data_IF_229941204826
#
_entry.id   IF_229941204826
#
_cell.length_a   1.000
_cell.length_b   1.000
_cell.length_c   1.000
_cell.angle_alpha   90.00
_cell.angle_beta   90.00
_cell.angle_gamma   90.00
#
_symmetry.space_group_name_H-M   'P 1'
#
loop_
_entity.id
_entity.type
_entity.pdbx_description
1 polymer ?
#
# COMPACT_ATOMS: atom_id res chain seq x y z
N UNK A 1 -4.94 21.14 26.64
CA UNK A 1 -4.08 20.67 25.26
C UNK A 1 -4.41 19.36 24.86
N UNK A 2 -4.68 18.69 25.85
CA UNK A 2 -5.19 16.96 25.77
C UNK A 2 -6.57 17.14 25.23
N UNK A 3 -6.51 15.89 23.86
CA UNK A 3 -7.31 15.92 23.21
C UNK A 3 -7.43 17.18 21.73
N UNK A 4 -5.88 17.67 21.53
CA UNK A 4 -5.68 18.83 20.26
C UNK A 4 -5.50 17.87 19.20
N UNK A 5 -5.46 18.23 18.16
CA UNK A 5 -5.03 18.20 16.80
C UNK A 5 -3.48 17.79 17.20
N UNK A 6 -2.78 18.72 17.47
CA UNK A 6 -1.13 18.50 17.74
C UNK A 6 -0.91 17.74 18.39
N UNK A 7 -1.58 16.90 19.70
CA UNK A 7 -0.86 15.90 20.46
C UNK A 7 -1.35 14.72 20.03
N UNK A 8 -2.49 14.73 19.34
CA UNK A 8 -2.88 13.55 18.38
C UNK A 8 -2.08 13.28 16.96
N UNK A 9 -1.12 14.41 16.34
CA UNK A 9 -0.40 14.13 15.49
C UNK A 9 0.64 13.96 15.93
N UNK A 10 1.39 14.42 17.20
CA UNK A 10 2.43 14.26 18.12
C UNK A 10 2.75 12.51 18.16
N UNK A 11 1.09 12.00 18.59
CA UNK A 11 1.12 10.45 18.95
C UNK A 11 1.15 9.40 18.28
N UNK A 12 0.86 9.97 16.72
CA UNK A 12 1.87 9.06 15.39
C UNK A 12 2.91 8.99 15.03
N UNK A 13 3.63 9.34 15.68
CA UNK A 13 5.09 9.44 15.27
C UNK A 13 6.09 8.62 16.08
N UNK A 14 6.68 7.64 15.70
CA UNK A 14 7.85 6.91 16.77
C UNK A 14 8.82 8.53 17.63
N UNK A 15 9.63 7.45 17.75
CA UNK A 15 10.87 8.34 18.70
C UNK A 15 11.88 8.55 17.58
N UNK A 16 11.93 8.44 16.63
CA UNK A 16 12.81 8.76 15.34
C UNK A 16 12.67 9.77 14.78
N UNK A 17 11.08 9.81 14.38
CA UNK A 17 10.41 10.94 13.91
C UNK A 17 10.34 11.78 14.62
N UNK A 18 9.98 11.68 16.04
CA UNK A 18 9.91 13.09 16.67
C UNK A 18 11.47 13.86 17.04
N UNK A 19 12.85 12.71 16.75
CA UNK A 19 13.81 13.74 16.68
C UNK A 19 14.15 14.38 15.61
N UNK A 20 13.56 14.05 14.20
CA UNK A 20 14.08 14.36 13.57
C UNK A 20 13.06 15.66 12.92
N UNK A 21 11.81 15.44 13.74
CA UNK A 21 10.50 16.83 13.61
C UNK A 21 11.37 18.09 14.74
N UNK A 22 12.12 17.18 15.40
CA UNK A 22 12.96 18.56 16.79
C UNK A 22 13.88 19.30 15.51
N UNK A 23 14.93 18.26 14.97
CA UNK A 23 15.45 18.72 13.92
C UNK A 23 15.27 19.54 13.14
N UNK A 24 13.83 19.54 11.95
CA UNK A 24 13.38 20.12 11.55
C UNK A 24 12.87 21.69 11.48
N UNK A 25 12.76 21.28 13.33
CA UNK A 25 12.21 23.48 13.98
C UNK A 25 13.20 23.84 14.07
N UNK A 26 14.42 23.05 14.13
CA UNK A 26 15.84 24.12 14.94
C UNK A 26 16.89 24.70 13.64
N UNK A 27 15.98 23.83 12.31
CA UNK A 27 16.88 24.69 10.61
C UNK A 27 15.99 25.98 10.68
N UNK A 28 17.22 26.72 10.52
CA UNK A 28 16.31 28.10 10.15
C UNK A 28 16.22 28.50 8.41
N UNK A 29 16.43 27.13 7.95
CA UNK A 29 15.56 26.94 6.65
C UNK A 29 14.09 26.45 6.45
N UNK A 30 14.03 26.04 7.19
CA UNK A 30 12.58 25.56 7.90
C UNK A 30 11.71 26.33 8.31
N UNK A 31 12.47 26.11 9.53
CA UNK A 31 11.41 27.14 10.89
C UNK A 31 12.40 28.31 11.15
N UNK A 32 11.77 29.87 11.02
CA UNK A 32 12.44 30.79 11.76
C UNK A 32 12.20 31.33 13.17
N UNK A 33 11.13 30.78 13.36
CA UNK A 33 10.75 30.72 14.98
C UNK A 33 11.31 29.90 15.98
N UNK A 34 12.28 30.43 16.71
CA UNK A 34 12.69 29.71 18.00
C UNK A 34 12.33 29.04 18.70
N UNK A 35 11.04 29.93 19.04
CA UNK A 35 9.49 29.66 20.28
C UNK A 35 9.24 28.44 19.58
N UNK A 36 9.07 28.03 18.48
CA UNK A 36 8.35 26.67 18.12
C UNK A 36 9.57 25.25 18.28
N UNK A 37 10.75 25.15 18.15
CA UNK A 37 11.67 24.65 19.01
C UNK A 37 11.66 24.59 20.52
N UNK A 38 11.44 25.53 21.36
CA UNK A 38 11.27 25.50 22.86
C UNK A 38 10.52 24.89 23.24
N UNK A 39 8.58 25.60 22.39
CA UNK A 39 7.56 24.52 22.97
C UNK A 39 7.56 23.68 22.41
N UNK A 40 8.17 22.56 21.48
CA UNK A 40 8.22 21.27 21.20
C UNK A 40 8.89 20.34 22.32
N UNK A 41 10.05 21.02 22.30
CA UNK A 41 11.08 20.47 23.63
C UNK A 41 10.05 20.52 25.04
N UNK A 42 9.21 21.29 25.10
CA UNK A 42 8.72 21.41 26.47
C UNK A 42 7.21 20.20 26.46
N UNK A 43 6.89 19.72 25.11
CA UNK A 43 5.75 19.19 25.01
C UNK A 43 6.39 17.60 24.66
N UNK A 44 7.46 17.50 23.69
CA UNK A 44 8.33 15.93 23.41
C UNK A 44 8.43 15.48 24.69
N UNK A 45 8.74 16.15 26.29
CA UNK A 45 9.14 15.01 27.25
C UNK A 45 7.82 14.18 27.92
N UNK A 46 6.66 14.42 27.05
CA UNK A 46 5.58 13.61 27.66
C UNK A 46 5.14 12.18 26.78
N UNK A 47 6.19 12.46 25.46
CA UNK A 47 5.74 11.13 24.82
C UNK A 47 6.26 9.95 24.82
N UNK A 48 5.66 8.82 24.23
CA UNK A 48 4.65 8.75 23.43
C UNK A 48 3.18 9.35 23.86
N UNK A 49 3.07 9.22 25.04
CA UNK A 49 1.16 8.65 25.24
C UNK A 49 0.84 10.27 25.18
N UNK A 50 1.59 11.35 25.67
CA UNK A 50 1.16 12.65 25.98
C UNK A 50 -0.35 12.46 26.96
N UNK A 51 -0.34 12.09 27.52
CA UNK A 51 -2.22 11.75 28.59
C UNK A 51 -1.63 12.67 29.79
N UNK A 52 -0.40 12.83 30.14
CA UNK A 52 -0.11 14.14 31.24
C UNK A 52 -1.52 15.13 31.54
N UNK A 53 -1.55 14.91 33.09
CA UNK A 53 -2.59 16.48 33.11
C UNK A 53 -1.44 17.30 33.37
N UNK A 54 0.08 17.54 33.22
CA UNK A 54 0.61 18.80 33.00
C UNK A 54 0.47 19.49 31.56
N UNK A 55 -0.11 18.59 30.67
CA UNK A 55 -0.55 19.09 29.31
C UNK A 55 -1.96 19.10 29.56
N UNK A 56 -2.58 19.73 30.65
CA UNK A 56 -4.05 20.41 30.54
C UNK A 56 -3.47 21.80 30.13
N UNK A 57 -4.38 22.94 29.42
CA UNK A 57 -4.17 23.99 29.45
C UNK A 57 -3.75 24.80 30.14
N UNK A 58 -4.30 25.19 31.12
CA UNK A 58 -4.42 25.59 32.07
C UNK A 58 -2.98 25.66 32.78
N UNK A 59 -2.78 24.09 33.31
CA UNK A 59 -1.46 23.51 33.88
C UNK A 59 0.06 23.69 33.15
N UNK A 60 -0.44 23.92 31.74
CA UNK A 60 0.70 24.05 31.23
C UNK A 60 1.26 25.54 31.41
N UNK A 61 0.21 26.43 30.81
CA UNK A 61 0.44 27.72 30.98
C UNK A 61 1.11 28.20 32.32
N UNK A 62 0.58 27.58 33.15
CA UNK A 62 0.98 27.70 34.86
C UNK A 62 2.25 27.29 34.97
N UNK A 63 3.12 26.16 34.66
CA UNK A 63 4.07 25.64 34.82
C UNK A 63 5.35 26.51 33.69
N UNK A 64 4.97 27.44 32.55
CA UNK A 64 5.37 27.98 31.66
C UNK A 64 6.66 27.31 30.78
N UNK A 65 7.02 27.86 30.10
CA UNK A 65 8.06 26.77 28.97
C UNK A 65 9.57 28.01 29.56
N UNK A 66 10.70 27.99 29.40
CA UNK A 66 12.05 28.36 29.66
C UNK A 66 12.14 29.08 28.26
N UNK A 67 12.53 30.73 28.47
CA UNK A 67 12.45 31.40 27.74
C UNK A 67 11.40 31.22 26.69
N UNK A 68 9.82 31.10 26.61
CA UNK A 68 9.10 31.67 26.15
C UNK A 68 7.86 32.09 26.83
N UNK A 69 7.42 33.35 27.31
CA UNK A 69 5.79 33.57 28.17
C UNK A 69 4.88 33.38 27.12
N UNK A 70 4.09 32.47 28.10
CA UNK A 70 2.82 31.45 28.17
C UNK A 70 1.96 32.59 28.17
N UNK A 71 0.53 32.60 27.81
CA UNK A 71 -0.67 32.40 28.10
C UNK A 71 -1.44 31.88 26.71
N UNK A 72 -2.90 31.99 27.49
CA UNK A 72 -3.94 31.31 26.47
C UNK A 72 -3.82 31.18 24.97
N UNK A 73 -3.78 32.38 24.80
CA UNK A 73 -4.00 32.71 23.34
C UNK A 73 -2.73 32.55 22.56
N UNK A 74 -1.29 32.71 23.36
CA UNK A 74 -0.16 32.59 22.67
C UNK A 74 0.19 30.75 22.85
N UNK A 75 -0.41 30.36 23.21
CA UNK A 75 -0.77 28.89 23.63
C UNK A 75 -1.17 28.09 22.09
N UNK A 76 -2.11 28.65 22.41
CA UNK A 76 -3.18 28.50 20.89
C UNK A 76 -2.58 28.66 19.67
N UNK A 77 -1.76 30.00 19.45
CA UNK A 77 -1.40 30.12 18.47
C UNK A 77 -0.41 29.00 18.52
N UNK A 78 0.96 28.66 18.97
CA UNK A 78 1.70 28.15 18.89
C UNK A 78 1.84 26.90 19.07
N UNK A 79 0.24 25.96 19.04
CA UNK A 79 -0.01 24.67 18.77
C UNK A 79 -0.39 24.53 17.58
N UNK A 80 -1.10 25.73 16.87
CA UNK A 80 -1.67 25.74 15.78
C UNK A 80 -0.17 25.75 14.68
N UNK A 81 0.58 26.57 14.85
CA UNK A 81 2.00 26.90 14.10
C UNK A 81 2.81 25.62 14.29
N UNK A 82 2.75 24.97 15.51
CA UNK A 82 3.46 23.56 15.65
C UNK A 82 2.63 22.52 14.66
N UNK A 83 1.79 22.47 14.24
CA UNK A 83 0.97 21.30 13.71
C UNK A 83 1.18 21.43 12.50
N UNK A 84 0.92 23.08 11.60
CA UNK A 84 1.37 23.48 10.58
C UNK A 84 2.68 23.16 9.98
N UNK A 85 3.83 23.26 10.96
CA UNK A 85 5.29 22.62 11.18
C UNK A 85 5.54 21.21 10.67
N UNK A 86 4.31 20.54 11.95
CA UNK A 86 4.68 19.05 11.60
C UNK A 86 4.15 18.63 10.32
N UNK A 87 2.95 19.20 9.32
CA UNK A 87 2.35 18.75 8.48
C UNK A 87 3.45 19.31 7.38
N UNK A 88 4.03 19.91 7.42
CA UNK A 88 5.70 20.51 6.27
C UNK A 88 6.35 19.52 6.62
N UNK A 89 6.91 19.27 8.15
CA UNK A 89 8.30 18.11 8.02
C UNK A 89 7.66 17.17 7.51
N UNK A 90 6.33 15.95 7.97
CA UNK A 90 6.04 14.83 6.98
C UNK A 90 6.03 15.11 5.54
N UNK A 91 5.36 16.59 4.84
CA UNK A 91 5.16 16.36 3.48
C UNK A 91 6.54 16.16 2.76
N UNK A 92 7.81 17.09 3.16
CA UNK A 92 9.10 16.86 3.19
C UNK A 92 9.63 15.84 3.22
N UNK A 93 9.50 15.11 4.27
CA UNK A 93 9.95 13.35 4.79
C UNK A 93 9.34 12.74 3.51
N UNK A 94 8.04 12.98 3.22
CA UNK A 94 7.54 11.74 2.39
C UNK A 94 7.61 12.05 0.74
N UNK A 95 7.75 13.07 0.33
CA UNK A 95 8.52 13.56 -0.56
C UNK A 95 10.09 13.21 -0.62
N UNK A 96 11.09 13.08 0.16
CA UNK A 96 11.94 12.88 0.29
C UNK A 96 12.37 11.28 -0.28
N UNK A 97 11.14 10.70 0.20
CA UNK A 97 11.08 9.12 0.16
C UNK A 97 10.57 8.80 -1.63
N UNK A 98 10.63 9.77 -2.19
CA UNK A 98 10.28 9.59 -3.68
C UNK A 98 11.54 10.03 -4.57
N UNK A 99 12.18 8.69 -4.74
CA UNK A 99 13.72 8.67 -5.41
C UNK A 99 13.53 9.22 -7.02
N UNK A 100 12.85 8.73 -7.67
CA UNK A 100 12.68 8.89 -8.95
C UNK A 100 11.68 10.51 -9.23
N UNK A 101 10.69 10.43 -8.86
CA UNK A 101 10.19 11.86 -8.43
C UNK A 101 11.44 12.69 -8.40
N UNK A 102 12.37 13.01 -7.51
CA UNK A 102 13.12 13.96 -7.06
C UNK A 102 14.31 13.52 -8.21
N UNK A 103 14.94 12.54 -8.91
CA UNK A 103 15.54 12.72 -10.05
C UNK A 103 14.72 13.03 -11.49
N UNK A 104 13.73 12.79 -11.24
CA UNK A 104 12.93 13.85 -12.62
C UNK A 104 12.68 14.91 -12.32
N UNK A 105 12.72 15.69 -10.97
CA UNK A 105 12.73 17.18 -10.66
C UNK A 105 13.94 17.72 -10.80
N UNK A 106 15.26 16.99 -10.49
CA UNK A 106 16.60 17.59 -10.83
C UNK A 106 16.67 17.12 -12.59
N UNK A 107 16.44 16.63 -13.22
CA UNK A 107 16.49 16.41 -14.82
C UNK A 107 16.04 17.44 -15.25
N UNK A 108 14.21 17.97 -15.35
CA UNK A 108 13.58 19.18 -15.60
C UNK A 108 14.71 20.37 -15.17
N UNK A 109 15.03 20.46 -13.67
CA UNK A 109 16.03 21.77 -13.00
C UNK A 109 17.13 21.62 -14.33
N UNK A 110 18.00 20.69 -14.12
CA UNK A 110 19.20 20.68 -15.24
C UNK A 110 19.50 20.82 -16.90
N UNK A 111 17.70 20.58 -16.94
CA UNK A 111 17.27 20.75 -18.77
C UNK A 111 17.24 22.39 -18.34
N UNK A 112 16.67 23.10 -17.83
CA UNK A 112 16.40 24.87 -17.93
C UNK A 112 17.70 25.19 -17.57
N UNK A 113 18.75 24.71 -16.75
CA UNK A 113 19.99 25.09 -16.32
C UNK A 113 21.14 25.05 -17.39
N UNK A 114 20.72 24.09 -18.63
CA UNK A 114 21.27 23.78 -20.20
C UNK A 114 23.04 23.50 -19.24
N UNK A 115 22.80 22.23 -18.18
CA UNK A 115 23.70 21.42 -17.47
C UNK A 115 23.90 20.22 -17.98
N UNK A 116 24.33 19.61 -19.09
CA UNK A 116 24.32 18.28 -19.40
C UNK A 116 25.11 17.54 -18.50
N UNK A 117 26.35 18.25 -18.05
CA UNK A 117 26.78 17.34 -17.64
C UNK A 117 25.87 16.83 -16.14
N UNK A 118 25.37 17.56 -15.41
CA UNK A 118 24.36 17.30 -14.37
C UNK A 118 22.95 16.22 -14.54
N UNK A 119 22.68 16.74 -15.54
CA UNK A 119 21.49 15.99 -16.15
C UNK A 119 22.17 14.61 -16.60
N UNK A 120 23.00 14.13 -17.57
CA UNK A 120 23.97 13.08 -17.46
C UNK A 120 23.91 11.77 -16.77
N UNK A 121 24.96 12.57 -15.41
CA UNK A 121 25.10 11.93 -14.20
C UNK A 121 23.38 11.91 -13.25
N UNK A 122 22.15 12.88 -13.28
CA UNK A 122 21.53 12.09 -12.73
C UNK A 122 20.54 10.89 -13.49
N UNK A 123 20.26 11.22 -14.64
CA UNK A 123 19.93 10.55 -15.81
C UNK A 123 20.33 8.77 -15.64
N UNK A 124 21.49 8.93 -15.35
CA UNK A 124 22.56 7.05 -14.84
C UNK A 124 21.31 7.24 -13.30
N UNK A 125 21.79 7.69 -12.45
CA UNK A 125 21.32 7.40 -11.31
C UNK A 125 19.29 7.16 -11.39
N UNK A 126 18.77 7.51 -11.85
CA UNK A 126 17.13 7.27 -12.31
C UNK A 126 17.11 6.53 -12.91
N UNK A 127 17.82 5.56 -14.32
CA UNK A 127 17.91 4.43 -14.55
C UNK A 127 17.79 3.15 -14.12
N UNK A 128 19.15 3.46 -12.87
CA UNK A 128 19.52 2.50 -12.13
C UNK A 128 18.52 2.32 -11.39
N UNK A 129 17.89 3.40 -10.41
CA UNK A 129 16.68 3.26 -9.76
C UNK A 129 15.74 2.35 -10.08
N UNK A 130 15.36 2.44 -11.84
CA UNK A 130 13.98 1.71 -12.02
C UNK A 130 14.43 0.47 -12.51
N UNK A 131 15.83 0.59 -12.76
CA UNK A 131 16.68 -1.18 -12.99
C UNK A 131 16.71 -2.25 -11.99
N UNK A 132 16.55 -1.26 -10.54
CA UNK A 132 16.40 -2.44 -9.28
C UNK A 132 15.52 -2.16 -8.72
N UNK A 133 14.32 -1.95 -9.94
CA UNK A 133 12.81 -1.94 -8.90
C UNK A 133 12.55 -3.15 -8.93
N UNK A 134 12.27 -4.17 -8.34
CA UNK A 134 11.32 -5.58 -8.37
C UNK A 134 10.21 -5.15 -8.97
N UNK A 135 9.39 -4.50 -8.17
CA UNK A 135 7.96 -4.22 -9.28
C UNK A 135 7.56 -3.83 -10.99
N UNK A 136 6.94 -4.15 -10.98
CA UNK A 136 6.13 -3.97 -12.34
C UNK A 136 4.49 -3.82 -12.12
N UNK A 137 4.64 -3.00 -11.62
CA UNK A 137 2.52 -2.48 -10.88
C UNK A 137 2.38 -1.34 -11.81
N UNK A 138 1.13 -0.62 -11.50
CA UNK A 138 1.22 0.66 -12.03
C UNK A 138 1.84 2.01 -11.65
N UNK A 139 2.61 1.73 -10.61
CA UNK A 139 3.52 2.90 -10.23
C UNK A 139 4.78 2.61 -10.79
N UNK A 140 5.58 1.44 -11.05
CA UNK A 140 6.16 1.34 -12.05
C UNK A 140 6.47 2.26 -13.54
N UNK A 141 5.28 2.12 -13.91
CA UNK A 141 4.84 2.31 -15.41
C UNK A 141 4.33 3.93 -15.28
N UNK A 142 4.00 4.58 -14.43
CA UNK A 142 4.21 6.14 -14.36
C UNK A 142 5.29 6.36 -14.12
N UNK A 143 6.04 6.00 -13.36
CA UNK A 143 7.63 6.19 -13.02
C UNK A 143 8.66 6.34 -14.04
N UNK A 144 8.45 5.55 -15.05
CA UNK A 144 8.94 5.49 -16.38
C UNK A 144 8.12 6.25 -17.44
N UNK A 145 6.83 6.46 -17.28
CA UNK A 145 6.36 7.77 -18.28
C UNK A 145 6.97 8.71 -17.54
N UNK A 146 7.21 9.30 -16.35
CA UNK A 146 7.98 10.15 -15.98
C UNK A 146 9.09 10.23 -16.47
N UNK A 147 9.95 9.76 -16.25
CA UNK A 147 11.46 9.47 -16.86
C UNK A 147 11.16 9.65 -18.49
N UNK A 148 10.81 9.02 -19.27
CA UNK A 148 10.52 9.42 -20.73
C UNK A 148 10.10 10.36 -21.32
N UNK A 149 9.09 11.36 -20.24
CA UNK A 149 8.39 12.18 -20.42
C UNK A 149 10.05 13.69 -20.54
N UNK A 150 10.72 13.67 -19.15
CA UNK A 150 12.11 14.69 -18.79
C UNK A 150 13.27 14.24 -19.99
N UNK A 151 13.44 12.69 -21.01
CA UNK A 151 14.24 12.40 -21.49
C UNK A 151 13.70 13.18 -23.21
N UNK A 152 12.35 13.35 -23.68
CA UNK A 152 12.22 14.02 -24.14
C UNK A 152 12.86 15.30 -24.13
N UNK A 153 11.94 16.03 -23.27
CA UNK A 153 11.96 17.34 -22.82
C UNK A 153 14.09 18.04 -23.52
N UNK A 154 14.77 17.14 -22.86
CA UNK A 154 15.81 16.91 -22.96
C UNK A 154 16.05 16.87 -24.51
N UNK A 155 15.73 16.11 -25.23
CA UNK A 155 15.91 15.61 -26.58
C UNK A 155 15.27 17.03 -27.57
N UNK A 156 14.39 17.93 -27.14
CA UNK A 156 13.51 18.78 -27.90
C UNK A 156 14.23 19.89 -27.25
N UNK A 157 15.35 20.33 -26.54
CA UNK A 157 15.88 20.99 -25.95
C UNK A 157 17.43 21.09 -27.09
N UNK A 158 17.88 20.21 -27.70
CA UNK A 158 19.11 19.78 -28.18
C UNK A 158 18.90 20.48 -29.65
N UNK A 159 17.43 20.46 -30.13
CA UNK A 159 17.09 20.92 -31.29
C UNK A 159 17.60 20.13 -32.78
N UNK A 160 18.33 18.84 -32.48
CA UNK A 160 18.52 17.73 -33.43
C UNK A 160 17.48 17.15 -34.09
N UNK A 161 17.35 17.50 -35.00
CA UNK A 161 16.88 16.13 -36.49
C UNK A 161 17.71 14.99 -36.50
N UNK A 162 17.46 14.13 -35.35
CA UNK A 162 17.39 12.93 -35.06
C UNK A 162 16.43 12.22 -34.69
N UNK A 163 16.41 10.87 -34.63
CA UNK A 163 14.97 9.61 -34.47
C UNK A 163 15.48 9.71 -33.00
N UNK A 164 14.62 10.42 -31.94
CA UNK A 164 14.46 9.63 -30.75
C UNK A 164 13.10 9.14 -30.42
N UNK A 165 13.21 8.07 -29.40
CA UNK A 165 12.43 7.63 -29.14
C UNK A 165 11.39 7.60 -27.59
N UNK A 166 12.11 8.39 -27.35
CA UNK A 166 11.52 9.21 -26.31
C UNK A 166 10.10 9.42 -25.66
N UNK A 167 9.74 10.14 -26.94
CA UNK A 167 8.01 10.17 -27.20
C UNK A 167 7.65 9.00 -27.04
N UNK A 168 7.60 8.30 -28.10
CA UNK A 168 6.50 7.04 -28.22
C UNK A 168 7.08 6.13 -26.65
N UNK A 169 8.20 6.29 -26.01
CA UNK A 169 8.13 5.73 -25.10
C UNK A 169 7.01 6.52 -23.88
N UNK A 170 7.41 7.35 -23.71
CA UNK A 170 6.53 7.79 -23.16
C UNK A 170 5.35 8.12 -23.49
N UNK A 171 4.77 7.65 -24.25
CA UNK A 171 3.42 7.67 -24.90
C UNK A 171 2.96 5.93 -24.55
N UNK A 172 3.77 5.33 -24.70
CA UNK A 172 3.81 3.45 -24.48
C UNK A 172 3.11 3.51 -22.89
N UNK A 173 4.46 3.87 -21.76
CA UNK A 173 4.49 3.75 -21.10
C UNK A 173 2.99 4.86 -20.11
N UNK A 174 2.98 5.76 -20.76
CA UNK A 174 1.44 6.29 -20.31
C UNK A 174 0.29 5.66 -20.79
N UNK A 175 0.17 4.62 -21.60
CA UNK A 175 -0.67 4.19 -21.82
C UNK A 175 -1.02 2.29 -21.02
N UNK A 176 -0.06 1.66 -20.54
CA UNK A 176 0.62 0.76 -19.70
C UNK A 176 -0.19 1.64 -18.39
N UNK A 177 0.17 2.69 -17.88
CA UNK A 177 -0.22 3.21 -16.45
C UNK A 177 -1.35 3.20 -16.77
N UNK A 178 -2.17 3.90 -17.49
CA UNK A 178 -3.35 4.32 -17.50
C UNK A 178 -4.39 2.65 -18.03
N UNK A 179 -4.16 1.94 -18.62
CA UNK A 179 -4.40 0.59 -18.50
C UNK A 179 -4.40 -0.30 -17.21
N UNK A 180 -3.30 0.12 -16.43
CA UNK A 180 -3.49 -0.98 -14.96
C UNK A 180 -4.03 -0.74 -14.22
N UNK A 181 -3.86 1.23 -13.79
CA UNK A 181 -4.58 1.44 -12.89
C UNK A 181 -6.65 1.06 -13.25
N UNK A 182 -6.49 1.66 -14.71
CA UNK A 182 -8.18 1.82 -15.15
C UNK A 182 -8.81 0.26 -14.88
N UNK A 183 -8.02 -0.81 -15.19
CA UNK A 183 -8.78 -2.43 -14.91
C UNK A 183 -8.46 -2.39 -13.34
N UNK A 184 -7.58 -2.45 -12.79
CA UNK A 184 -7.50 -2.09 -11.22
C UNK A 184 -8.83 -1.64 -10.32
N UNK A 185 -9.02 -0.25 -10.81
CA UNK A 185 -10.16 0.55 -10.42
C UNK A 185 -11.10 -0.34 -10.92
N UNK A 186 -11.62 -0.62 -11.99
CA UNK A 186 -12.72 -1.44 -12.69
C UNK A 186 -13.35 -2.79 -11.42
N UNK A 187 -11.99 -3.53 -11.47
CA UNK A 187 -12.06 -5.06 -10.57
C UNK A 187 -12.91 -4.16 -8.98
N UNK A 188 -12.20 -3.44 -8.49
CA UNK A 188 -12.53 -2.46 -6.89
C UNK A 188 -14.00 -2.37 -7.04
N UNK A 189 -14.30 -1.46 -8.21
CA UNK A 189 -15.94 -0.72 -8.35
C UNK A 189 -16.57 -2.22 -8.46
N UNK A 190 -16.28 -3.25 -9.40
CA UNK A 190 -17.60 -4.33 -9.45
C UNK A 190 -17.29 -4.92 -8.75
N UNK A 191 -16.17 -5.19 -7.52
CA UNK A 191 -16.49 -5.72 -6.52
C UNK A 191 -17.00 -5.41 -5.29
N UNK A 192 -17.24 -3.63 -5.32
CA UNK A 192 -17.80 -2.54 -3.76
C UNK A 192 -19.47 -3.23 -4.84
N UNK A 193 -19.22 -2.64 -6.20
CA UNK A 193 -21.01 -3.02 -6.02
C UNK A 193 -21.93 -4.19 -5.93
N UNK A 194 -20.80 -5.26 -5.89
CA UNK A 194 -21.85 -6.64 -5.31
C UNK A 194 -22.03 -6.97 -3.87
N UNK A 195 -21.35 -6.43 -3.27
CA UNK A 195 -21.01 -6.03 -1.76
C UNK A 195 -22.27 -4.45 -1.31
N UNK A 196 -22.33 -3.86 -1.27
CA UNK A 196 -23.45 -2.34 -1.47
C UNK A 196 -24.42 -2.27 -2.99
N UNK A 197 -25.23 -2.10 -2.64
CA UNK A 197 -26.28 -2.02 -3.49
C UNK A 197 -26.20 -0.66 -4.72
N UNK A 198 -24.79 -0.34 -4.80
CA UNK A 198 -24.18 1.21 -5.61
C UNK A 198 -24.50 0.78 -6.76
N UNK A 199 -24.69 1.64 -8.01
CA UNK A 199 -24.45 1.20 -9.52
C UNK A 199 -23.66 2.05 -9.59
N UNK A 200 -22.74 1.66 -9.89
CA UNK A 200 -20.92 2.83 -10.55
C UNK A 200 -21.22 2.26 -12.03
N UNK A 201 -20.74 3.42 -12.59
CA UNK A 201 -20.32 3.87 -13.75
C UNK A 201 -19.22 3.03 -14.38
N UNK A 202 -18.87 2.24 -15.11
CA UNK A 202 -17.63 1.43 -15.80
C UNK A 202 -16.83 2.51 -16.94
N UNK A 203 -16.83 3.82 -17.09
CA UNK A 203 -17.04 4.14 -18.58
C UNK A 203 -15.37 3.55 -19.11
N UNK A 204 -15.41 3.73 -20.43
CA UNK A 204 -13.98 2.92 -21.19
C UNK A 204 -14.10 1.57 -20.66
N UNK A 205 -14.40 1.13 -20.16
CA UNK A 205 -14.46 -0.08 -20.12
C UNK A 205 -14.60 -1.41 -21.51
N UNK A 206 -15.19 -0.89 -21.90
CA UNK A 206 -15.37 -1.88 -23.40
C UNK A 206 -13.92 -1.45 -24.24
N UNK A 207 -13.86 0.02 -24.42
CA UNK A 207 -12.67 -0.02 -24.90
C UNK A 207 -11.40 -0.70 -24.38
N UNK A 208 -11.19 -0.50 -23.34
CA UNK A 208 -9.99 -1.05 -22.83
C UNK A 208 -10.13 -2.67 -22.51
N UNK A 209 -11.28 -3.24 -22.57
CA UNK A 209 -10.93 -4.51 -22.76
C UNK A 209 -11.04 -4.91 -24.61
N UNK A 210 -11.41 -4.19 -25.26
CA UNK A 210 -11.06 -4.85 -26.55
C UNK A 210 -9.51 -4.31 -27.15
N UNK A 211 -9.07 -2.95 -26.44
CA UNK A 211 -8.02 -3.36 -26.82
C UNK A 211 -7.00 -3.94 -26.61
N UNK A 212 -6.68 -4.41 -25.30
CA UNK A 212 -6.13 -5.59 -24.40
C UNK A 212 -6.44 -6.85 -25.35
N UNK A 213 -7.87 -7.13 -26.02
CA UNK A 213 -8.14 -8.40 -26.41
C UNK A 213 -7.26 -8.11 -27.94
N UNK A 214 -6.65 -7.02 -28.38
CA UNK A 214 -6.46 -6.79 -29.90
C UNK A 214 -4.84 -6.57 -29.79
N UNK A 215 -4.22 -6.64 -28.85
CA UNK A 215 -2.72 -6.54 -28.97
C UNK A 215 -2.46 -7.53 -27.42
N UNK A 216 -0.93 -7.60 -27.75
CA UNK A 216 -0.33 -8.57 -26.48
C UNK A 216 0.04 -7.53 -25.62
N UNK A 217 -0.06 -8.04 -24.33
CA UNK A 217 0.11 -7.24 -22.93
C UNK A 217 0.72 -8.34 -22.55
N UNK A 218 0.98 -9.69 -22.49
CA UNK A 218 1.72 -10.91 -22.13
C UNK A 218 2.61 -10.23 -21.18
N UNK A 219 4.06 -9.34 -21.75
CA UNK A 219 4.76 -9.31 -20.61
C UNK A 219 4.51 -8.12 -19.75
N UNK A 220 3.47 -7.52 -19.56
CA UNK A 220 2.93 -7.13 -18.46
C UNK A 220 2.18 -7.51 -17.69
N UNK A 221 2.60 -8.00 -16.80
CA UNK A 221 1.92 -8.90 -15.52
C UNK A 221 0.64 -8.58 -14.44
N UNK A 222 1.02 -6.92 -14.31
CA UNK A 222 -0.37 -6.17 -13.76
C UNK A 222 -1.32 -6.17 -14.63
N UNK A 223 -1.33 -5.50 -16.27
CA UNK A 223 -2.62 -5.27 -16.93
C UNK A 223 -2.80 -6.78 -17.12
N UNK A 224 -2.22 -8.20 -17.35
CA UNK A 224 -2.86 -9.48 -17.55
C UNK A 224 -3.41 -9.93 -16.33
N UNK A 225 -3.05 -9.66 -15.41
CA UNK A 225 -3.82 -10.31 -13.98
C UNK A 225 -4.91 -9.03 -13.60
N UNK A 226 -4.80 -8.00 -14.00
CA UNK A 226 -6.15 -7.50 -13.41
C UNK A 226 -7.12 -7.38 -14.86
N UNK A 227 -6.84 -7.86 -15.71
CA UNK A 227 -7.33 -8.24 -16.90
C UNK A 227 -8.30 -9.38 -16.46
N UNK A 228 -7.59 -10.46 -15.91
CA UNK A 228 -8.07 -12.20 -15.85
C UNK A 228 -9.08 -11.79 -15.07
N UNK A 229 -8.66 -10.90 -14.02
CA UNK A 229 -9.56 -10.70 -12.30
C UNK A 229 -10.51 -10.14 -13.07
N UNK A 230 -10.72 -8.91 -13.58
CA UNK A 230 -12.12 -8.52 -14.35
C UNK A 230 -12.81 -9.30 -14.90
N UNK A 231 -12.11 -10.31 -15.82
CA UNK A 231 -13.05 -11.61 -16.69
C UNK A 231 -13.78 -12.29 -15.59
N UNK A 232 -13.04 -12.95 -14.94
CA UNK A 232 -13.91 -13.10 -14.32
C UNK A 232 -14.96 -12.87 -12.92
N UNK A 233 -14.76 -11.95 -13.23
CA UNK A 233 -16.38 -11.01 -13.12
C UNK A 233 -17.55 -11.10 -13.79
N UNK A 234 -17.21 -10.51 -15.12
CA UNK A 234 -17.84 -10.53 -16.07
C UNK A 234 -18.40 -11.65 -16.97
N UNK A 235 -17.22 -12.44 -17.12
CA UNK A 235 -17.28 -14.09 -18.08
C UNK A 235 -17.20 -15.15 -16.57
N UNK A 236 -18.31 -14.63 -15.64
CA UNK A 236 -17.98 -16.05 -14.16
C UNK A 236 -18.31 -17.40 -14.74
N UNK A 237 -18.58 -17.83 -15.62
CA UNK A 237 -19.15 -19.29 -15.98
C UNK A 237 -17.53 -19.98 -16.52
N UNK A 238 -16.76 -18.86 -17.46
CA UNK A 238 -15.75 -19.45 -18.12
C UNK A 238 -14.66 -19.85 -16.93
N UNK A 239 -14.37 -21.19 -16.68
CA UNK A 239 -13.33 -21.19 -15.91
C UNK A 239 -12.22 -21.02 -15.97
N UNK A 240 -11.79 -20.77 -17.86
CA UNK A 240 -10.61 -20.34 -18.14
C UNK A 240 -9.74 -19.25 -17.67
N UNK A 241 -10.90 -18.18 -17.68
CA UNK A 241 -9.58 -16.93 -16.75
C UNK A 241 -9.14 -17.20 -15.49
N UNK A 242 -10.74 -18.03 -14.46
CA UNK A 242 -9.45 -18.49 -12.97
C UNK A 242 -8.27 -18.73 -13.39
N UNK A 243 -8.36 -20.28 -14.54
CA UNK A 243 -6.99 -20.34 -14.55
C UNK A 243 -5.77 -19.92 -14.88
N UNK A 244 -6.17 -19.17 -15.92
CA UNK A 244 -5.18 -18.34 -16.02
C UNK A 244 -4.75 -17.41 -15.15
N UNK A 245 -5.52 -16.54 -14.36
CA UNK A 245 -5.39 -16.11 -13.21
C UNK A 245 -4.37 -17.10 -11.99
N UNK A 246 -4.76 -17.95 -12.03
CA UNK A 246 -3.76 -19.00 -10.96
C UNK A 246 -2.08 -18.71 -11.17
N UNK A 247 -2.57 -19.38 -12.63
CA UNK A 247 -1.06 -19.28 -13.70
C UNK A 247 -0.25 -18.19 -13.14
N UNK A 248 -0.90 -16.86 -13.38
CA UNK A 248 -0.47 -15.60 -13.17
C UNK A 248 -0.14 -14.75 -11.94
N UNK A 249 -0.96 -15.67 -10.80
CA UNK A 249 -0.54 -15.25 -9.67
C UNK A 249 0.77 -15.87 -9.17
N UNK A 250 0.57 -17.13 -9.14
CA UNK A 250 1.98 -17.84 -8.99
C UNK A 250 3.31 -17.53 -9.81
N UNK A 251 3.17 -17.20 -10.76
CA UNK A 251 4.08 -16.40 -11.62
C UNK A 251 4.93 -15.43 -11.55
N UNK A 252 4.15 -14.54 -10.87
CA UNK A 252 4.11 -12.95 -10.96
C UNK A 252 3.64 -12.43 -9.43
N UNK A 253 3.51 -13.29 -8.71
CA UNK A 253 3.40 -12.63 -7.04
C UNK A 253 4.07 -11.39 -6.71
N UNK A 254 5.23 -11.79 -6.83
CA UNK A 254 6.34 -10.99 -6.88
C UNK A 254 6.88 -9.82 -7.08
N UNK A 255 6.26 -9.91 -8.40
CA UNK A 255 6.02 -8.44 -9.04
C UNK A 255 5.29 -7.34 -8.63
N UNK A 256 4.18 -7.42 -7.70
CA UNK A 256 3.72 -6.29 -6.91
C UNK A 256 4.38 -6.21 -5.53
N UNK A 257 3.78 -4.97 -4.72
CA UNK A 257 4.07 -4.73 -3.54
C UNK A 257 3.01 -5.39 -2.93
N UNK A 258 3.48 -6.27 -1.05
CA UNK A 258 2.75 -7.42 -0.71
C UNK A 258 1.19 -6.60 -0.28
N UNK A 259 1.02 -5.17 -0.40
CA UNK A 259 -0.38 -5.09 -0.20
C UNK A 259 -1.38 -5.52 -1.36
N UNK A 260 -0.55 -5.14 -2.32
CA UNK A 260 -1.33 -5.37 -4.22
C UNK A 260 -1.41 -6.62 -3.68
N UNK A 261 -0.31 -7.86 -3.47
CA UNK A 261 -0.25 -8.87 -3.79
C UNK A 261 -1.45 -9.76 -3.42
N UNK A 262 -1.71 -9.16 -1.71
CA UNK A 262 -2.59 -9.57 -1.14
C UNK A 262 -4.29 -9.40 -1.89
N UNK A 263 -4.56 -8.02 -2.10
CA UNK A 263 -5.67 -8.26 -2.60
C UNK A 263 -6.23 -8.99 -3.81
N UNK A 264 -5.08 -8.96 -4.63
CA UNK A 264 -5.60 -9.93 -6.35
C UNK A 264 -5.25 -11.48 -6.08
N UNK A 265 -4.77 -11.82 -4.59
CA UNK A 265 -4.80 -13.23 -4.13
C UNK A 265 -6.36 -13.26 -3.77
N UNK A 266 -7.19 -11.81 -2.87
CA UNK A 266 -8.19 -11.86 -2.56
C UNK A 266 -9.34 -11.92 -3.02
N UNK A 267 -9.09 -11.24 -4.39
CA UNK A 267 -9.94 -11.59 -5.81
C UNK A 267 -9.94 -12.97 -6.16
N UNK A 268 -9.11 -14.08 -6.40
CA UNK A 268 -8.79 -15.13 -6.90
C UNK A 268 -10.09 -16.26 -6.07
N UNK A 269 -9.62 -16.03 -4.30
CA UNK A 269 -9.98 -16.95 -3.27
C UNK A 269 -11.78 -16.14 -3.76
N UNK A 270 -11.81 -15.12 -3.96
CA UNK A 270 -13.63 -14.70 -3.75
C UNK A 270 -13.94 -15.30 -4.85
N UNK A 271 -13.31 -15.72 -6.18
CA UNK A 271 -13.84 -16.31 -6.96
C UNK A 271 -14.34 -17.77 -6.79
N UNK A 272 -13.09 -18.50 -6.38
CA UNK A 272 -13.54 -19.76 -5.74
C UNK A 272 -14.49 -19.50 -4.86
N UNK A 273 -14.90 -18.86 -3.49
CA UNK A 273 -15.83 -18.96 -2.32
C UNK A 273 -17.32 -18.55 -3.48
N UNK A 274 -17.63 -17.97 -4.35
CA UNK A 274 -18.49 -17.93 -5.09
C UNK A 274 -19.37 -19.40 -5.59
N UNK A 275 -18.01 -19.62 -6.23
CA UNK A 275 -18.09 -21.19 -6.91
C UNK A 275 -18.64 -22.63 -6.29
N UNK A 276 -17.94 -22.22 -4.86
CA UNK A 276 -18.71 -22.88 -3.88
C UNK A 276 -19.41 -23.45 -3.15
N UNK A 277 -19.87 -21.94 -3.01
CA UNK A 277 -21.16 -21.56 -2.69
C UNK A 277 -22.53 -21.47 -3.52
N UNK A 278 -22.06 -21.79 -4.85
CA UNK A 278 -22.89 -22.03 -5.88
C UNK A 278 -23.05 -24.10 -6.39
N UNK A 279 -22.55 -24.47 -5.28
CA UNK A 279 -22.56 -26.18 -5.44
C UNK A 279 -21.01 -26.78 -5.76
N UNK A 280 -20.25 -25.95 -6.44
CA UNK A 280 -19.15 -26.67 -7.41
C UNK A 280 -18.27 -26.48 -6.39
N UNK A 281 -18.22 -27.50 -5.51
CA UNK A 281 -17.44 -28.30 -4.33
C UNK A 281 -15.69 -28.18 -4.77
N UNK A 282 -15.30 -28.54 -5.89
CA UNK A 282 -14.32 -28.81 -6.60
C UNK A 282 -13.41 -27.19 -6.31
N UNK A 283 -14.03 -26.05 -6.30
CA UNK A 283 -13.28 -25.23 -6.10
C UNK A 283 -13.01 -25.01 -4.84
N UNK A 284 -13.04 -25.59 -3.49
CA UNK A 284 -12.93 -25.14 -2.08
C UNK A 284 -11.23 -26.36 -2.52
N UNK A 285 -10.83 -26.76 -2.99
CA UNK A 285 -9.60 -27.26 -3.04
C UNK A 285 -8.71 -26.34 -3.78
N UNK A 286 -9.50 -25.58 -4.85
CA UNK A 286 -8.60 -24.47 -5.56
C UNK A 286 -8.70 -23.50 -4.56
N UNK A 287 -9.48 -23.37 -3.52
CA UNK A 287 -9.45 -22.06 -2.46
C UNK A 287 -8.60 -22.81 -1.41
N UNK A 288 -8.16 -24.15 -1.11
CA UNK A 288 -7.56 -23.97 -0.06
C UNK A 288 -5.61 -24.06 -0.61
N UNK A 289 -5.61 -23.90 -2.39
CA UNK A 289 -4.44 -24.26 -3.15
C UNK A 289 -3.61 -22.56 -2.71
N UNK A 290 -4.94 -21.64 -3.16
CA UNK A 290 -4.67 -20.41 -3.20
C UNK A 290 -4.27 -19.57 -2.04
N UNK A 291 -4.80 -20.36 -0.73
CA UNK A 291 -4.68 -19.78 0.84
C UNK A 291 -2.70 -20.35 1.02
N UNK A 292 -2.66 -21.30 0.76
CA UNK A 292 -1.29 -22.72 0.75
C UNK A 292 -0.27 -21.49 0.28
N UNK A 293 -0.51 -20.63 -1.04
CA UNK A 293 0.55 -20.17 -2.00
C UNK A 293 0.37 -18.59 -0.99
N UNK A 294 -0.32 -18.23 -0.63
CA UNK A 294 -0.42 -17.10 0.17
C UNK A 294 -0.08 -17.17 1.17
N UNK A 295 0.20 -17.91 2.23
CA UNK A 295 1.08 -18.47 2.95
C UNK A 295 2.46 -18.75 2.92
N UNK A 296 2.80 -18.70 1.67
CA UNK A 296 4.48 -19.16 1.28
C UNK A 296 4.79 -17.76 1.24
N UNK A 297 4.11 -17.06 0.32
CA UNK A 297 4.57 -15.58 0.04
C UNK A 297 4.49 -14.84 1.46
N UNK A 298 4.19 -15.00 2.38
CA UNK A 298 3.69 -14.66 3.38
C UNK A 298 2.74 -13.19 3.13
N UNK A 299 1.77 -13.15 2.47
CA UNK A 299 0.56 -12.13 2.44
C UNK A 299 0.07 -12.62 3.01
N UNK A 300 -0.39 -13.33 3.73
CA UNK A 300 -1.28 -13.63 5.14
C UNK A 300 -1.02 -12.40 6.11
N UNK A 301 -0.49 -12.38 5.93
CA UNK A 301 0.45 -11.21 7.46
C UNK A 301 0.13 -10.27 7.48
N UNK A 302 -0.36 -9.15 8.33
CA UNK A 302 -0.14 -7.94 8.25
C UNK A 302 -0.09 -7.30 9.32
N UNK A 303 0.82 -6.43 9.48
CA UNK A 303 1.54 -5.88 10.41
C UNK A 303 2.22 -7.16 11.73
N UNK A 304 2.85 -8.03 10.80
CA UNK A 304 3.16 -9.43 11.69
C UNK A 304 1.91 -10.23 12.20
N UNK A 305 0.52 -10.04 11.89
CA UNK A 305 -0.59 -10.40 12.25
C UNK A 305 -1.68 -11.10 10.92
N UNK A 306 -2.29 -12.10 11.37
CA UNK A 306 -3.18 -12.82 10.95
C UNK A 306 -4.65 -12.49 11.14
N UNK A 307 -5.28 -11.97 10.41
CA UNK A 307 -6.97 -11.80 10.76
C UNK A 307 -7.34 -12.79 11.40
N UNK A 308 -8.55 -12.99 12.75
CA UNK A 308 -9.27 -13.95 13.02
C UNK A 308 -10.13 -14.75 11.84
N UNK A 309 -10.79 -13.45 11.08
CA UNK A 309 -11.52 -14.49 10.41
C UNK A 309 -10.62 -14.98 8.85
N UNK A 310 -9.63 -14.29 8.42
CA UNK A 310 -8.36 -15.58 7.96
C UNK A 310 -8.40 -16.75 8.28
N UNK A 311 -7.84 -16.64 9.71
CA UNK A 311 -7.70 -18.39 10.08
C UNK A 311 -8.89 -19.05 10.39
N UNK A 312 -9.82 -18.36 10.78
CA UNK A 312 -11.08 -19.28 10.99
C UNK A 312 -11.09 -20.34 9.34
N UNK A 313 -11.22 -19.05 8.06
CA UNK A 313 -10.95 -19.78 6.55
C UNK A 313 -10.39 -20.61 6.55
N UNK A 314 -9.35 -20.10 6.34
CA UNK A 314 -8.25 -21.08 6.43
C UNK A 314 -8.46 -22.46 6.67
N UNK A 315 -8.70 -22.74 7.93
CA UNK A 315 -9.21 -23.88 8.87
C UNK A 315 -10.26 -24.44 8.57
N UNK A 316 -11.66 -23.44 8.50
CA UNK A 316 -12.87 -24.49 7.75
C UNK A 316 -12.73 -24.26 6.27
N UNK A 317 -11.60 -24.18 5.40
CA UNK A 317 -11.91 -24.85 3.96
C UNK A 317 -10.85 -25.85 3.69
N UNK A 318 -9.78 -25.88 4.75
CA UNK A 318 -9.21 -27.15 4.62
C UNK A 318 -9.58 -28.67 5.60
N UNK A 319 -10.08 -28.05 6.52
CA UNK A 319 -11.34 -29.30 7.36
C UNK A 319 -12.38 -29.70 6.09
N UNK A 320 -12.77 -28.96 5.25
CA UNK A 320 -14.20 -29.52 4.56
C UNK A 320 -13.30 -30.27 3.28
N UNK A 321 -12.28 -29.98 3.12
CA UNK A 321 -11.43 -30.21 2.04
C UNK A 321 -11.13 -32.19 2.16
N UNK A 322 -11.14 -32.13 3.86
CA UNK A 322 -10.10 -33.12 4.41
C UNK A 322 -8.92 -33.30 4.55
N UNK A 323 -8.35 -31.87 4.38
CA UNK A 323 -7.08 -31.79 4.77
C UNK A 323 -7.00 -31.55 6.50
N UNK A 324 -7.29 -32.50 7.11
CA UNK A 324 -6.93 -32.07 8.91
C UNK A 324 -6.13 -31.58 9.49
N UNK A 325 -5.22 -32.40 9.00
CA UNK A 325 -3.88 -32.46 9.44
C UNK A 325 -3.23 -31.13 9.36
N UNK A 326 -2.65 -31.24 7.78
CA UNK A 326 -2.64 -29.94 7.48
C UNK A 326 -3.08 -28.68 8.07
N UNK A 327 -4.07 -28.90 8.23
CA UNK A 327 -5.46 -27.37 9.18
C UNK A 327 -4.84 -27.36 10.57
N UNK A 328 -4.86 -28.46 11.61
CA UNK A 328 -4.30 -28.58 12.85
C UNK A 328 -2.75 -28.03 12.36
N UNK A 329 -1.82 -28.60 11.65
CA UNK A 329 -0.26 -27.62 11.71
C UNK A 329 -0.26 -26.55 11.36
N UNK A 330 -0.90 -26.07 10.60
CA UNK A 330 -1.14 -24.46 10.14
C UNK A 330 -1.91 -23.28 11.37
N UNK A 331 -3.11 -24.05 12.25
CA UNK A 331 -3.44 -23.91 13.36
C UNK A 331 -2.24 -23.23 14.26
N UNK A 332 -1.73 -24.22 14.78
CA UNK A 332 -1.05 -24.06 15.96
C UNK A 332 0.46 -23.52 15.50
N UNK A 333 0.88 -23.70 14.43
CA UNK A 333 2.12 -22.28 13.93
C UNK A 333 1.53 -20.92 14.05
N UNK A 334 0.49 -20.34 13.08
CA UNK A 334 0.06 -19.57 12.95
C UNK A 334 -0.63 -18.81 14.32
N UNK A 335 -0.92 -19.46 15.30
CA UNK A 335 -1.32 -18.79 16.86
C UNK A 335 -0.63 -17.78 16.98
N UNK A 336 0.55 -17.87 17.21
CA UNK A 336 1.28 -16.81 17.68
C UNK A 336 0.98 -15.16 16.85
N UNK A 337 1.10 -15.40 15.76
CA UNK A 337 0.22 -14.15 14.69
C UNK A 337 -1.09 -13.85 14.83
N UNK A 338 -2.12 -14.19 15.71
CA UNK A 338 -3.17 -13.72 16.18
C UNK A 338 -2.70 -12.39 17.33
N UNK A 339 -3.63 -11.45 16.91
CA UNK A 339 -3.37 -10.75 17.95
C UNK A 339 -3.82 -11.15 19.18
N UNK A 340 -3.10 -10.55 20.43
CA UNK A 340 -3.34 -11.18 21.35
C UNK A 340 -4.71 -11.08 22.32
N UNK A 341 -5.63 -9.91 21.95
CA UNK A 341 -6.90 -9.90 22.54
C UNK A 341 -7.67 -10.99 21.35
N UNK A 342 -7.54 -11.74 20.73
CA UNK A 342 -8.37 -12.68 19.36
C UNK A 342 -7.79 -14.33 19.61
N UNK A 343 -6.54 -13.94 20.44
CA UNK A 343 -5.61 -15.54 20.15
C UNK A 343 -6.05 -16.88 20.24
N UNK A 344 -6.44 -16.64 21.78
CA UNK A 344 -7.15 -17.96 22.64
C UNK A 344 -8.49 -18.28 21.74
N UNK A 345 -9.69 -17.61 22.01
CA UNK A 345 -10.46 -17.76 21.11
C UNK A 345 -10.73 -17.98 20.15
N UNK A 346 -9.55 -17.19 19.25
CA UNK A 346 -9.88 -17.73 17.49
C UNK A 346 -9.08 -19.39 17.68
N UNK A 347 -7.89 -19.30 18.43
CA UNK A 347 -7.21 -20.81 18.59
C UNK A 347 -8.10 -22.03 18.62
N UNK A 348 -8.52 -21.76 20.15
CA UNK A 348 -10.27 -23.09 20.92
C UNK A 348 -11.11 -22.65 19.92
N UNK A 349 -11.48 -21.83 19.59
CA UNK A 349 -12.76 -22.31 17.70
C UNK A 349 -12.47 -23.07 16.77
N UNK A 350 -11.27 -22.82 16.45
CA UNK A 350 -10.83 -23.61 15.17
C UNK A 350 -10.40 -24.86 15.47
N UNK A 351 -9.71 -25.32 16.67
CA UNK A 351 -9.17 -26.52 17.17
C UNK A 351 -10.72 -27.54 17.61
N UNK A 352 -11.89 -27.03 18.24
CA UNK A 352 -12.90 -27.52 17.92
C UNK A 352 -13.37 -27.90 17.06
N UNK A 353 -13.46 -26.86 16.09
CA UNK A 353 -14.49 -27.39 14.66
C UNK A 353 -12.72 -28.58 14.25
N UNK A 354 -11.78 -28.64 14.50
CA UNK A 354 -11.26 -29.82 13.66
C UNK A 354 -11.11 -30.87 14.97
N UNK A 355 -11.38 -30.87 15.67
CA UNK A 355 -11.81 -32.59 16.82
C UNK A 355 -13.17 -32.83 16.32
N UNK A 356 -14.09 -32.51 16.19
CA UNK A 356 -15.66 -32.27 15.59
C UNK A 356 -15.51 -32.89 14.15
N UNK A 357 -14.97 -32.46 13.17
CA UNK A 357 -14.70 -33.17 12.19
C UNK A 357 -14.26 -34.53 12.12
N UNK A 358 -13.19 -34.37 12.91
CA UNK A 358 -12.56 -35.72 13.34
C UNK A 358 -13.58 -36.78 14.14
N UNK A 359 -14.65 -36.27 14.49
CA UNK A 359 -15.75 -37.06 15.74
C UNK A 359 -14.98 -37.50 16.93
N UNK A 360 -14.00 -36.29 17.24
CA UNK A 360 -13.71 -36.64 18.38
C UNK A 360 -14.58 -35.86 19.48
N UNK A 361 -15.80 -35.96 19.81
CA UNK A 361 -16.95 -35.40 20.26
C UNK A 361 -16.32 -34.78 22.25
N UNK A 362 -15.79 -35.95 22.53
CA UNK A 362 -15.82 -35.52 24.09
C UNK A 362 -14.19 -34.84 24.47
N UNK A 363 -13.62 -34.04 23.28
CA UNK A 363 -12.70 -32.99 23.19
C UNK A 363 -12.77 -31.76 22.63
N UNK A 364 -13.59 -32.03 21.43
CA UNK A 364 -14.20 -30.53 21.21
C UNK A 364 -14.95 -29.72 22.01
#
# INVERSE_FOLDING_TARGET
MLKSKLLEFMSHMDQKQLQRFGEFLASPYFVKDDKLYLFFQAIRKYAPEFDSAKLEKSAFVKKGVEGLHLDEKKLSYLMSDLTEAGERFLKAELLMQKDLEGYCALLSTYNDWESDKLYEQTLRKARKHLEESQYRNPDFFYQQYLLQSELNAYFDRQKKRALDMSLQQAANYLDLYYLSVKLRYSCELINRQKLVAADYDLRMLREVRSHIEEHDYTEFPSIMIYYRVLMTFLENDDTGHFDSLKALLAEHANAFPPEEARDLYAYAQNYCIRKANAGKESFLRELLQLYQASIEEGLVLTDGHISPWSYKNIVSVATRVQETDWAEQFAKQYKKHLHEKFRNNAFNYNMAYLLFARKQFGKA
#
